data_IF_406323140640
#
_entry.id   IF_406323140640
#
_cell.length_a   1.000
_cell.length_b   1.000
_cell.length_c   1.000
_cell.angle_alpha   90.00
_cell.angle_beta   90.00
_cell.angle_gamma   90.00
#
_symmetry.space_group_name_H-M   'P 1'
#
loop_
_entity.id
_entity.type
_entity.pdbx_description
1 polymer ?
#
# COMPACT_ATOMS: atom_id res chain seq x y z
N UNK A 1 -35.11 11.85 -19.01
CA UNK A 1 -34.75 11.29 -19.85
C UNK A 1 -33.20 11.08 -19.20
N UNK A 2 -32.56 12.09 -19.15
CA UNK A 2 -31.37 12.58 -18.44
C UNK A 2 -31.03 11.57 -17.35
N UNK A 3 -31.49 11.31 -15.86
CA UNK A 3 -31.84 10.48 -14.85
C UNK A 3 -31.29 8.70 -15.14
N UNK A 4 -31.74 8.41 -16.37
CA UNK A 4 -31.30 6.94 -16.99
C UNK A 4 -30.01 6.46 -17.17
N UNK A 5 -29.55 7.60 -18.18
CA UNK A 5 -28.06 7.63 -18.24
C UNK A 5 -26.91 8.05 -16.99
N UNK A 6 -27.42 8.85 -16.23
CA UNK A 6 -26.53 8.87 -15.13
C UNK A 6 -26.16 7.78 -14.12
N UNK A 7 -28.00 7.26 -14.25
CA UNK A 7 -27.78 6.10 -12.96
C UNK A 7 -26.89 4.75 -14.03
N UNK A 8 -27.24 4.71 -15.28
CA UNK A 8 -26.54 3.59 -15.93
C UNK A 8 -24.74 4.02 -15.60
N UNK A 9 -24.17 5.24 -15.54
CA UNK A 9 -23.23 5.47 -15.50
C UNK A 9 -22.60 5.55 -14.07
N UNK A 10 -23.62 5.49 -13.07
CA UNK A 10 -23.08 5.14 -11.70
C UNK A 10 -22.95 3.84 -11.23
N UNK A 11 -23.87 2.80 -11.57
CA UNK A 11 -23.91 1.55 -11.91
C UNK A 11 -22.70 0.48 -12.93
N UNK A 12 -22.15 1.46 -13.70
CA UNK A 12 -21.24 0.98 -14.05
C UNK A 12 -19.83 1.15 -13.35
N UNK A 13 -19.97 2.15 -13.13
CA UNK A 13 -18.37 2.82 -11.88
C UNK A 13 -18.79 2.05 -10.71
N UNK A 14 -19.55 1.90 -10.26
CA UNK A 14 -19.82 1.03 -8.74
C UNK A 14 -19.29 -0.43 -9.25
N UNK A 15 -19.57 -1.21 -10.75
CA UNK A 15 -19.61 -2.50 -11.14
C UNK A 15 -18.02 -2.70 -10.61
N UNK A 16 -16.94 -1.25 -11.69
CA UNK A 16 -15.99 -1.65 -11.91
C UNK A 16 -15.05 -1.45 -10.36
N UNK A 17 -15.47 -0.52 -10.07
CA UNK A 17 -14.84 0.27 -8.46
C UNK A 17 -15.18 -1.64 -7.46
N UNK A 18 -15.59 -2.67 -7.25
CA UNK A 18 -16.15 -3.79 -6.70
C UNK A 18 -14.98 -4.72 -7.65
N UNK A 19 -15.10 -4.16 -9.05
CA UNK A 19 -14.15 -5.83 -9.55
C UNK A 19 -12.79 -5.40 -9.09
N UNK A 20 -12.23 -3.79 -8.86
CA UNK A 20 -11.02 -3.57 -8.67
C UNK A 20 -10.57 -4.30 -7.04
N UNK A 21 -11.68 -3.76 -6.57
CA UNK A 21 -11.65 -3.71 -4.82
C UNK A 21 -11.17 -5.57 -4.59
N UNK A 22 -12.11 -5.86 -5.06
CA UNK A 22 -12.55 -7.32 -4.61
C UNK A 22 -10.75 -7.97 -5.24
N UNK A 23 -10.64 -7.37 -6.61
CA UNK A 23 -9.16 -8.22 -7.58
C UNK A 23 -7.99 -7.95 -6.40
N UNK A 24 -7.85 -7.02 -5.77
CA UNK A 24 -6.93 -6.70 -5.11
C UNK A 24 -6.22 -7.39 -3.63
N UNK A 25 -7.48 -7.58 -3.28
CA UNK A 25 -7.75 -8.70 -2.37
C UNK A 25 -7.83 -9.93 -2.85
N UNK A 26 -7.83 -10.60 -3.91
CA UNK A 26 -7.50 -12.00 -4.61
C UNK A 26 -6.41 -11.97 -4.76
N UNK A 27 -5.35 -10.85 -5.71
CA UNK A 27 -4.28 -11.41 -5.99
C UNK A 27 -3.41 -10.49 -5.03
N UNK A 28 -3.60 -10.08 -3.52
CA UNK A 28 -3.42 -10.29 -2.54
C UNK A 28 -2.56 -11.23 -2.03
N UNK A 29 -3.77 -12.16 -1.82
CA UNK A 29 -3.78 -13.11 -1.32
C UNK A 29 -3.55 -14.59 -2.01
N UNK A 30 -3.30 -14.78 -3.30
CA UNK A 30 -3.08 -15.91 -4.24
C UNK A 30 -2.34 -15.44 -5.41
N UNK A 31 -1.71 -14.03 -5.50
CA UNK A 31 -0.78 -13.61 -6.69
C UNK A 31 -1.50 -13.11 -7.87
N UNK A 32 -0.93 -12.79 -8.66
CA UNK A 32 -1.23 -12.29 -9.93
C UNK A 32 -1.03 -13.57 -10.96
N UNK A 33 0.10 -13.99 -11.09
CA UNK A 33 0.73 -15.18 -12.00
C UNK A 33 0.04 -16.56 -11.62
N UNK A 34 -0.19 -16.83 -10.38
CA UNK A 34 -1.74 -18.09 -9.98
C UNK A 34 -2.98 -17.85 -10.19
N UNK A 35 -3.25 -16.54 -10.56
CA UNK A 35 -4.79 -15.90 -10.97
C UNK A 35 -5.54 -15.97 -11.89
N UNK A 36 -6.46 -17.06 -12.42
CA UNK A 36 -7.40 -17.06 -13.66
C UNK A 36 -8.54 -16.12 -13.29
N UNK A 37 -8.70 -15.45 -14.33
CA UNK A 37 -10.06 -15.10 -14.36
C UNK A 37 -11.15 -15.56 -14.40
N UNK A 38 -11.37 -16.86 -14.63
CA UNK A 38 -12.12 -17.97 -14.21
C UNK A 38 -12.68 -17.84 -12.42
N UNK A 39 -11.36 -18.08 -11.94
CA UNK A 39 -11.26 -18.06 -10.34
C UNK A 39 -12.06 -16.89 -9.86
N UNK A 40 -11.27 -15.72 -10.31
CA UNK A 40 -11.21 -14.12 -10.39
C UNK A 40 -12.99 -14.10 -10.06
N UNK A 41 -13.19 -14.55 -11.11
CA UNK A 41 -14.69 -14.18 -11.37
C UNK A 41 -15.82 -14.62 -10.36
N UNK A 42 -16.03 -15.56 -10.03
CA UNK A 42 -16.28 -16.42 -9.07
C UNK A 42 -16.46 -15.91 -7.53
N UNK A 43 -14.55 -15.75 -7.15
CA UNK A 43 -14.59 -14.96 -5.93
C UNK A 43 -15.47 -13.50 -5.90
N UNK A 44 -15.65 -12.90 -6.74
CA UNK A 44 -16.47 -11.59 -7.00
C UNK A 44 -18.10 -11.69 -6.96
N UNK A 45 -18.41 -12.85 -7.78
CA UNK A 45 -19.45 -13.32 -7.69
C UNK A 45 -20.30 -13.26 -9.22
N UNK A 46 -19.24 -12.52 -10.21
CA UNK A 46 -20.03 -12.23 -11.41
C UNK A 46 -19.36 -13.28 -12.61
N UNK A 47 -20.23 -13.13 -13.55
CA UNK A 47 -19.91 -13.94 -14.92
C UNK A 47 -18.13 -13.19 -15.39
N UNK A 48 -17.55 -14.42 -16.03
CA UNK A 48 -16.02 -13.68 -16.38
C UNK A 48 -16.27 -13.09 -17.39
N UNK A 49 -17.48 -13.33 -18.24
CA UNK A 49 -17.27 -12.42 -19.54
C UNK A 49 -17.61 -10.19 -18.88
N UNK A 50 -18.25 -9.88 -17.88
CA UNK A 50 -18.82 -9.33 -16.73
C UNK A 50 -17.08 -8.25 -16.76
N UNK A 51 -16.12 -9.11 -16.22
CA UNK A 51 -14.87 -8.54 -16.16
C UNK A 51 -14.42 -8.32 -17.41
N UNK A 52 -14.57 -8.95 -18.49
CA UNK A 52 -13.73 -8.25 -19.48
C UNK A 52 -14.49 -7.24 -20.27
N UNK A 53 -15.68 -6.90 -20.33
CA UNK A 53 -16.36 -5.74 -20.59
C UNK A 53 -15.73 -4.30 -20.10
N UNK A 54 -15.31 -4.25 -18.73
CA UNK A 54 -14.72 -3.42 -18.48
C UNK A 54 -12.97 -3.50 -18.58
N UNK A 55 -12.25 -4.79 -18.26
CA UNK A 55 -10.87 -4.82 -18.64
C UNK A 55 -10.53 -5.77 -19.80
N UNK A 56 -9.59 -5.30 -20.48
CA UNK A 56 -9.60 -6.20 -22.01
C UNK A 56 -8.58 -7.54 -21.50
N UNK A 57 -7.65 -7.73 -20.20
CA UNK A 57 -6.77 -8.71 -20.00
C UNK A 57 -7.28 -8.51 -18.25
N UNK A 58 -6.44 -9.93 -17.80
CA UNK A 58 -5.74 -9.53 -16.37
C UNK A 58 -4.52 -8.71 -16.15
N UNK A 59 -3.57 -8.06 -16.73
CA UNK A 59 -2.69 -7.91 -17.07
C UNK A 59 -3.12 -5.77 -17.10
N UNK A 60 -4.34 -5.97 -17.60
CA UNK A 60 -4.89 -4.29 -17.56
C UNK A 60 -5.82 -4.09 -16.25
N UNK A 61 -6.31 -4.90 -16.11
CA UNK A 61 -6.66 -4.82 -14.36
C UNK A 61 -5.76 -4.75 -13.58
N UNK A 62 -5.05 -5.63 -13.35
CA UNK A 62 -3.56 -5.42 -12.93
C UNK A 62 -2.78 -4.23 -12.42
N UNK A 63 -2.61 -3.73 -13.89
CA UNK A 63 -1.92 -1.94 -14.14
C UNK A 63 -2.66 -1.11 -13.65
N UNK A 64 -4.58 -1.31 -13.56
CA UNK A 64 -5.01 -0.20 -13.00
C UNK A 64 -5.03 -0.31 -11.38
N UNK A 65 -5.17 -1.39 -10.59
CA UNK A 65 -5.18 -1.67 -8.97
C UNK A 65 -3.58 -0.74 -8.92
N UNK A 66 -2.42 -1.09 -9.85
CA UNK A 66 -1.62 -0.07 -9.40
C UNK A 66 -1.26 1.50 -9.17
N UNK A 67 -2.13 1.31 -10.83
CA UNK A 67 -2.17 3.22 -10.69
C UNK A 67 -3.09 3.81 -9.87
N UNK A 68 -4.08 2.90 -8.73
CA UNK A 68 -5.29 3.25 -7.54
C UNK A 68 -4.12 3.42 -6.74
N UNK A 69 -3.51 2.49 -6.58
CA UNK A 69 -2.56 1.84 -5.21
C UNK A 69 -1.37 3.06 -4.93
N UNK A 70 -1.20 3.53 -6.06
CA UNK A 70 0.05 4.38 -6.09
C UNK A 70 -0.75 6.02 -5.57
N UNK A 71 -2.12 5.98 -6.34
CA UNK A 71 -2.54 7.38 -5.78
C UNK A 71 -3.21 7.14 -3.98
N UNK A 72 -3.67 5.85 -3.72
CA UNK A 72 -3.84 5.41 -2.47
C UNK A 72 -2.87 5.50 -1.29
N UNK A 73 -1.90 4.72 -1.62
CA UNK A 73 -1.14 4.40 -0.81
C UNK A 73 -0.05 5.78 -0.10
N UNK A 74 -0.60 7.07 -0.35
CA UNK A 74 0.04 7.66 0.14
C UNK A 74 1.13 8.68 -0.14
N UNK A 75 1.66 8.10 -0.91
CA UNK A 75 3.31 8.84 -1.82
C UNK A 75 2.82 10.56 -0.94
N UNK A 76 1.77 11.12 -1.66
CA UNK A 76 1.30 12.20 -1.25
C UNK A 76 1.03 12.83 0.08
N UNK A 77 0.45 11.93 0.47
CA UNK A 77 0.49 12.34 1.88
C UNK A 77 1.78 12.36 3.26
N UNK A 78 2.51 11.65 2.50
CA UNK A 78 4.38 11.47 3.18
C UNK A 78 4.88 12.51 2.38
N UNK A 79 4.66 12.94 1.19
CA UNK A 79 5.31 14.09 0.69
C UNK A 79 4.76 15.41 1.68
N UNK A 80 3.81 15.32 2.00
CA UNK A 80 2.99 16.85 2.90
C UNK A 80 3.43 16.61 3.99
N UNK A 81 3.92 15.59 4.40
CA UNK A 81 4.73 15.40 5.81
C UNK A 81 6.12 15.64 5.94
N UNK A 82 6.56 15.37 5.10
CA UNK A 82 8.10 16.42 4.74
C UNK A 82 7.82 17.45 4.72
N UNK A 83 6.84 18.64 4.53
CA UNK A 83 6.86 20.08 4.23
C UNK A 83 6.27 20.34 5.56
N UNK A 84 6.16 19.57 6.19
CA UNK A 84 5.86 20.31 7.73
C UNK A 84 6.70 21.12 8.66
N UNK A 85 6.40 21.81 9.36
CA UNK A 85 7.67 22.33 10.11
C UNK A 85 7.40 22.05 11.57
N UNK A 86 7.80 20.58 11.64
CA UNK A 86 7.82 20.28 12.73
C UNK A 86 9.45 18.84 12.66
N UNK A 87 9.88 18.66 14.41
CA UNK A 87 11.06 18.03 13.86
C UNK A 87 10.86 16.88 13.01
N UNK A 88 12.00 15.67 12.75
CA UNK A 88 11.98 14.55 11.65
C UNK A 88 11.52 13.39 12.78
N UNK A 89 11.57 13.22 13.97
CA UNK A 89 11.33 11.93 15.14
C UNK A 89 9.60 12.52 14.80
N UNK A 90 9.35 13.87 15.04
CA UNK A 90 7.54 13.92 14.94
C UNK A 90 7.29 13.28 14.03
N UNK A 91 7.66 13.51 12.77
CA UNK A 91 7.59 12.93 11.43
C UNK A 91 7.18 11.48 11.52
N UNK A 92 8.29 10.65 11.59
CA UNK A 92 8.80 9.56 11.75
C UNK A 92 7.20 8.72 12.87
N UNK A 93 7.15 9.16 13.57
CA UNK A 93 6.15 9.12 14.59
C UNK A 93 4.35 9.21 14.31
N UNK A 94 4.40 10.28 13.09
CA UNK A 94 2.64 10.59 12.60
C UNK A 94 3.50 9.54 11.51
N UNK A 95 4.07 9.20 10.47
CA UNK A 95 4.27 8.00 9.36
C UNK A 95 4.22 6.79 10.24
N UNK A 96 4.52 6.53 11.39
CA UNK A 96 4.28 5.40 12.02
C UNK A 96 3.35 4.72 12.11
N UNK A 97 2.53 6.06 12.59
CA UNK A 97 1.19 5.69 13.24
C UNK A 97 0.01 5.52 12.24
N UNK A 98 -0.20 6.09 11.23
CA UNK A 98 -0.76 6.64 10.03
C UNK A 98 -0.54 5.03 9.14
N UNK A 99 0.96 4.38 9.05
CA UNK A 99 0.92 3.72 8.43
C UNK A 99 0.38 1.76 9.45
N UNK A 100 0.72 1.82 10.64
CA UNK A 100 0.39 0.79 11.66
C UNK A 100 -1.14 0.66 11.80
N UNK A 101 -1.99 1.80 11.58
CA UNK A 101 -3.38 2.17 11.78
C UNK A 101 -3.98 2.16 10.53
N UNK A 102 -3.62 2.09 9.10
CA UNK A 102 -3.73 1.89 8.08
C UNK A 102 -3.56 0.22 7.78
N UNK A 103 -2.54 -0.20 8.31
CA UNK A 103 -2.48 -1.91 7.92
C UNK A 103 -3.70 -2.65 8.57
N UNK A 104 -3.79 -1.95 10.21
CA UNK A 104 -5.17 -2.73 11.14
C UNK A 104 -6.49 -2.41 10.51
N UNK A 105 -6.86 -1.43 10.03
CA UNK A 105 -8.38 -0.75 9.99
C UNK A 105 -8.58 -0.90 8.57
N UNK A 106 -7.47 -0.70 7.19
CA UNK A 106 -8.20 -1.14 6.12
C UNK A 106 -6.88 -2.22 5.21
N UNK A 107 -8.51 -2.72 5.01
CA UNK A 107 -8.14 -4.48 4.22
C UNK A 107 -7.45 -4.07 2.85
N UNK A 108 -7.91 -2.68 2.17
CA UNK A 108 -7.41 -2.42 0.56
C UNK A 108 -5.70 -1.67 0.80
N UNK A 109 -5.59 -1.09 2.05
CA UNK A 109 -4.48 -0.47 1.98
C UNK A 109 -3.23 -1.94 2.59
N UNK A 110 -3.79 -2.65 3.38
CA UNK A 110 -2.89 -3.93 4.01
C UNK A 110 -2.55 -5.27 2.25
N UNK A 111 -3.79 -4.83 1.23
CA UNK A 111 -3.40 -5.73 0.09
C UNK A 111 -2.86 -5.03 -0.36
N UNK A 112 -3.03 -4.05 -0.41
CA UNK A 112 -2.05 -2.79 -1.73
C UNK A 112 -0.37 -2.82 -1.13
N UNK A 113 -0.25 -2.84 -0.03
CA UNK A 113 1.32 -2.81 0.29
C UNK A 113 1.84 -4.78 0.17
N UNK A 114 1.20 -5.03 0.15
CA UNK A 114 1.43 -6.61 -0.06
C UNK A 114 1.27 -6.91 -1.36
N UNK A 115 0.81 -6.66 -2.36
CA UNK A 115 0.67 -6.65 -3.89
C UNK A 115 1.93 -6.01 -4.13
N UNK A 116 2.14 -4.67 -3.76
CA UNK A 116 3.18 -3.42 -4.24
C UNK A 116 4.40 -4.18 -3.70
N UNK A 117 4.79 -5.12 -2.99
CA UNK A 117 6.03 -6.15 -1.95
C UNK A 117 5.98 -7.10 -3.62
N UNK A 118 5.09 -7.33 -3.86
CA UNK A 118 5.39 -8.95 -4.99
C UNK A 118 6.09 -7.80 -5.92
N UNK A 119 5.84 -7.00 -6.53
CA UNK A 119 6.27 -5.88 -7.74
C UNK A 119 7.57 -5.49 -7.62
N UNK A 120 7.87 -5.59 -5.84
CA UNK A 120 9.20 -4.83 -5.78
C UNK A 120 10.40 -5.79 -5.70
N UNK A 121 9.53 -7.10 -5.23
CA UNK A 121 10.76 -8.61 -5.74
C UNK A 121 11.13 -8.76 -7.15
N UNK A 122 9.65 -8.30 -7.85
CA UNK A 122 9.91 -8.20 -9.71
C UNK A 122 10.57 -7.54 -10.28
N UNK A 123 11.31 -6.34 -9.50
CA UNK A 123 11.73 -5.02 -9.80
C UNK A 123 11.04 -4.13 -10.77
N UNK A 124 9.46 -4.07 -10.51
CA UNK A 124 8.85 -3.61 -11.58
C UNK A 124 7.86 -2.18 -10.24
N UNK A 125 8.58 -1.74 -8.93
CA UNK A 125 7.83 -1.34 -7.85
C UNK A 125 9.11 0.19 -7.95
N UNK A 126 8.23 1.45 -7.88
CA UNK A 126 8.69 2.69 -7.94
C UNK A 126 8.89 3.15 -6.35
N UNK A 127 10.13 3.56 -6.75
CA UNK A 127 11.15 4.05 -5.45
C UNK A 127 10.81 5.05 -4.33
N UNK A 128 8.91 5.91 -4.71
CA UNK A 128 9.20 6.73 -4.45
C UNK A 128 8.55 6.97 -2.54
N UNK A 129 8.18 6.09 -2.35
CA UNK A 129 8.43 5.68 -0.82
C UNK A 129 9.62 5.98 -0.06
N UNK A 130 10.62 4.88 -0.27
CA UNK A 130 11.89 5.27 -0.22
C UNK A 130 12.15 6.92 -0.24
N UNK A 131 12.31 7.30 -1.61
CA UNK A 131 12.62 8.93 -1.74
C UNK A 131 12.12 9.57 -0.76
N UNK A 132 10.62 9.82 0.14
CA UNK A 132 10.41 10.28 1.12
C UNK A 132 10.53 10.23 2.27
N UNK A 133 11.00 8.84 2.60
CA UNK A 133 11.23 8.63 3.95
C UNK A 133 12.69 8.30 3.92
N UNK A 134 13.60 9.09 3.03
CA UNK A 134 14.99 8.99 3.07
C UNK A 134 15.18 10.53 3.23
N UNK A 135 14.50 11.47 2.95
CA UNK A 135 14.56 12.64 3.21
C UNK A 135 14.16 13.09 4.72
N UNK A 136 13.62 12.05 5.37
CA UNK A 136 13.10 12.70 6.91
C UNK A 136 13.91 11.80 7.60
N UNK A 137 14.63 10.87 7.20
CA UNK A 137 15.68 10.59 7.65
C UNK A 137 17.19 10.89 7.62
N UNK A 138 17.65 11.40 6.62
CA UNK A 138 18.68 12.61 6.12
C UNK A 138 18.42 13.99 7.51
N UNK A 139 17.37 14.13 7.43
CA UNK A 139 16.52 15.62 8.68
C UNK A 139 16.59 15.18 10.19
N UNK A 140 16.35 14.15 10.13
CA UNK A 140 16.53 13.82 11.75
C UNK A 140 18.03 13.35 11.51
N UNK A 141 18.59 13.15 11.00
CA UNK A 141 20.44 12.59 11.78
C UNK A 141 21.22 13.59 11.58
N UNK A 142 20.66 14.84 10.89
CA UNK A 142 21.35 16.33 10.88
C UNK A 142 20.86 16.90 12.80
N UNK A 143 19.53 16.83 12.95
CA UNK A 143 18.92 17.03 14.39
C UNK A 143 19.65 16.28 15.46
N UNK A 144 20.16 14.94 15.29
CA UNK A 144 20.95 14.21 16.11
C UNK A 144 19.53 12.96 16.66
N UNK A 145 18.14 12.96 16.14
CA UNK A 145 17.29 12.14 16.89
C UNK A 145 16.89 10.88 16.03
N UNK A 146 17.52 11.05 14.69
CA UNK A 146 17.67 9.35 13.89
C UNK A 146 19.24 9.21 13.87
N UNK A 147 19.36 7.42 13.99
CA UNK A 147 20.53 7.06 14.09
C UNK A 147 21.18 7.25 12.72
N UNK A 148 22.24 6.75 13.14
CA UNK A 148 23.66 6.73 12.20
C UNK A 148 23.62 6.31 11.04
N UNK A 149 23.97 6.38 10.04
CA UNK A 149 24.01 5.20 8.86
C UNK A 149 23.27 5.65 6.92
N UNK A 150 23.53 4.89 6.26
CA UNK A 150 22.90 5.04 5.29
C UNK A 150 21.58 5.06 5.01
N UNK A 151 20.96 6.56 4.97
CA UNK A 151 19.86 7.00 5.03
C UNK A 151 18.79 6.01 4.06
N UNK A 152 19.42 5.35 2.94
CA UNK A 152 18.45 4.72 1.74
C UNK A 152 18.24 3.66 2.55
N UNK A 153 19.44 2.70 3.08
CA UNK A 153 19.06 1.38 3.97
C UNK A 153 18.42 1.35 4.84
N UNK A 154 18.39 2.34 5.60
CA UNK A 154 17.87 3.01 6.94
C UNK A 154 15.77 2.80 6.40
N UNK A 155 15.81 3.44 5.24
CA UNK A 155 14.53 3.26 4.47
C UNK A 155 14.39 2.47 4.28
N UNK A 156 14.93 1.42 3.45
CA UNK A 156 14.30 0.38 3.02
C UNK A 156 14.30 -1.08 4.56
N UNK A 157 14.93 -0.59 5.55
CA UNK A 157 14.74 -1.44 6.73
C UNK A 157 13.65 -0.90 7.30
N UNK A 158 13.03 0.28 7.34
CA UNK A 158 11.81 0.97 8.21
C UNK A 158 10.79 0.30 6.87
N UNK A 159 10.56 0.23 5.98
CA UNK A 159 9.54 -0.16 4.65
C UNK A 159 9.53 -2.08 4.90
N UNK A 160 10.76 -2.38 5.03
CA UNK A 160 11.10 -3.55 5.00
C UNK A 160 10.05 -4.15 6.19
N UNK A 161 10.43 -3.94 7.44
CA UNK A 161 9.42 -4.45 8.66
C UNK A 161 7.55 -3.91 8.36
N UNK A 162 7.13 -2.83 7.60
CA UNK A 162 5.91 -2.51 7.11
C UNK A 162 5.46 -3.26 5.41
N UNK A 163 6.53 -4.02 4.87
CA UNK A 163 5.78 -5.14 4.13
C UNK A 163 5.71 -6.80 4.75
N UNK A 164 6.51 -7.09 5.29
CA UNK A 164 6.31 -8.34 5.98
C UNK A 164 5.06 -8.30 7.07
N UNK A 165 4.39 -6.91 7.62
CA UNK A 165 3.43 -7.08 8.30
C UNK A 165 2.30 -6.69 7.85
N UNK A 166 2.14 -6.91 6.22
CA UNK A 166 1.45 -6.34 5.26
C UNK A 166 0.91 -7.78 4.69
N UNK A 167 1.92 -8.63 4.50
CA UNK A 167 2.31 -9.85 3.71
C UNK A 167 1.56 -10.81 5.11
N UNK A 168 2.05 -10.94 6.37
CA UNK A 168 1.22 -11.71 7.62
C UNK A 168 -0.26 -11.44 7.59
N UNK A 169 -0.84 -10.28 7.51
CA UNK A 169 -2.08 -10.11 7.61
C UNK A 169 -2.93 -10.63 6.08
N UNK A 170 -2.31 -11.18 5.27
CA UNK A 170 -2.85 -11.68 3.99
C UNK A 170 -2.60 -13.41 4.15
N UNK A 171 -1.86 -13.35 4.94
CA UNK A 171 -1.33 -15.16 5.45
C UNK A 171 -1.20 -15.85 6.45
N UNK A 172 -1.45 -15.10 7.34
CA UNK A 172 -1.31 -15.79 8.68
C UNK A 172 -2.33 -15.76 9.85
N UNK A 173 -2.65 -16.57 10.32
CA UNK A 173 -4.37 -16.25 11.12
C UNK A 173 -3.53 -16.03 12.15
N UNK A 174 -2.19 -15.94 13.11
CA UNK A 174 -1.42 -16.12 14.11
C UNK A 174 -0.25 -15.34 13.79
N UNK A 175 -0.61 -14.22 14.49
CA UNK A 175 0.60 -13.19 14.93
C UNK A 175 0.36 -11.69 15.45
N UNK A 176 1.36 -11.36 16.42
CA UNK A 176 1.57 -10.09 17.14
C UNK A 176 1.53 -8.94 16.18
N UNK A 177 0.44 -8.41 16.15
CA UNK A 177 0.75 -6.71 15.48
C UNK A 177 1.89 -6.03 16.45
N UNK A 178 2.68 -5.39 15.56
CA UNK A 178 3.58 -4.27 15.79
C UNK A 178 2.74 -2.83 16.39
N UNK A 179 3.39 -2.35 17.28
CA UNK A 179 2.73 -0.99 17.46
C UNK A 179 3.46 0.17 16.58
N UNK A 180 2.80 1.20 16.46
CA UNK A 180 3.53 2.39 15.69
C UNK A 180 4.99 2.98 16.56
N UNK A 181 5.22 2.94 17.71
CA UNK A 181 6.76 2.62 18.59
C UNK A 181 7.28 1.87 18.07
N UNK A 182 6.88 0.26 17.97
CA UNK A 182 8.07 -0.62 17.47
C UNK A 182 8.78 -0.28 16.07
N UNK A 183 7.31 0.16 15.10
CA UNK A 183 8.21 0.92 13.73
C UNK A 183 8.88 1.95 13.57
N UNK A 184 8.92 2.98 14.26
CA UNK A 184 9.33 4.20 14.85
C UNK A 184 11.18 3.99 15.24
N UNK A 185 11.00 3.24 16.60
CA UNK A 185 12.52 2.55 16.88
C UNK A 185 12.73 2.19 15.60
N UNK A 186 12.74 1.67 14.79
CA UNK A 186 13.69 1.13 13.62
C UNK A 186 14.87 2.05 13.17
N UNK A 187 14.13 3.77 13.42
CA UNK A 187 14.73 4.93 12.74
C UNK A 187 15.04 5.87 13.97
N UNK A 188 14.45 5.89 14.83
CA UNK A 188 14.68 6.92 16.22
C UNK A 188 15.91 6.51 17.19
N UNK A 189 16.64 7.32 17.78
CA UNK A 189 17.36 7.02 18.69
C UNK A 189 17.09 6.88 20.11
N UNK A 190 17.45 6.00 20.53
CA UNK A 190 17.13 6.02 22.20
C UNK A 190 17.40 7.49 22.91
N UNK A 191 16.40 7.57 23.53
CA UNK A 191 16.58 8.86 24.33
C UNK A 191 17.79 8.86 25.38
N UNK A 192 18.94 9.35 25.73
CA UNK A 192 19.39 8.99 26.97
C UNK A 192 18.94 9.40 27.75
#
# INVERSE_FOLDING_TARGET
MPKSQERCQEIREETRNLIIRKSVLYFAKNGFAGTKISDLSKHIGIAQGTIYLYFKSKEELYAEIFSIADKVAGADKLNKLTKLPITADLKIKVMSDYVIKSLKKDEMFSAGIALYTQRLLEGEADNSFYKVTEKIIKEGQKEGTVVAGNARKLSEYYWGVVYLYAVKIQYSSEFTMITSDDLARVLLRDKK
#
